data_IF_776715918064
#
_entry.id   IF_776715918064
#
_cell.length_a   1.000
_cell.length_b   1.000
_cell.length_c   1.000
_cell.angle_alpha   90.00
_cell.angle_beta   90.00
_cell.angle_gamma   90.00
#
_symmetry.space_group_name_H-M   'P 1'
#
loop_
_entity.id
_entity.type
_entity.pdbx_description
1 polymer ?
#
# COMPACT_ATOMS: atom_id res chain seq x y z
N UNK A 1 -4.54 26.96 1.98
CA UNK A 1 -3.82 25.54 1.66
C UNK A 1 -4.19 24.68 0.76
N UNK A 2 -3.58 24.39 0.75
CA UNK A 2 -4.16 22.98 -0.50
C UNK A 2 -3.08 21.81 -0.59
N UNK A 3 -4.19 20.51 -0.25
CA UNK A 3 -2.78 19.19 -0.41
C UNK A 3 -2.97 18.85 -1.42
N UNK A 4 -1.79 18.47 -2.09
CA UNK A 4 -1.04 18.19 -3.08
C UNK A 4 -1.04 16.05 -2.53
N UNK A 5 -0.50 15.57 -1.89
CA UNK A 5 -0.56 14.31 -1.55
C UNK A 5 -1.92 14.21 -0.05
N UNK A 6 -2.17 13.26 -0.34
CA UNK A 6 -2.77 12.29 -1.62
C UNK A 6 -3.87 12.92 -2.52
N UNK A 7 -3.42 12.54 -3.91
CA UNK A 7 -4.39 12.64 -4.53
C UNK A 7 -5.41 11.20 -5.09
N UNK A 8 -6.38 11.95 -6.22
CA UNK A 8 -7.29 10.74 -6.51
C UNK A 8 -6.29 9.19 -7.16
N UNK A 9 -7.19 8.28 -6.75
CA UNK A 9 -6.87 6.59 -7.09
C UNK A 9 -5.31 6.47 -6.33
N UNK A 10 -4.48 7.35 -5.88
CA UNK A 10 -3.00 6.83 -4.43
C UNK A 10 -4.11 5.90 -3.89
N UNK A 11 -2.90 4.93 -4.09
CA UNK A 11 -2.99 3.33 -2.44
C UNK A 11 -1.62 3.56 -2.00
N UNK A 12 -2.15 3.32 -0.56
CA UNK A 12 -1.18 2.75 0.36
C UNK A 12 -1.73 2.24 1.09
N UNK A 13 -0.15 1.54 1.76
CA UNK A 13 -0.69 0.03 2.28
C UNK A 13 -0.56 0.55 3.96
N UNK A 14 -1.66 -0.55 4.34
CA UNK A 14 -1.51 -0.43 6.20
C UNK A 14 -0.09 -1.13 6.48
N UNK A 15 0.26 -0.37 7.39
CA UNK A 15 2.05 -0.17 8.40
C UNK A 15 3.30 0.52 7.42
N UNK A 16 2.42 0.90 6.21
CA UNK A 16 3.82 1.54 5.65
C UNK A 16 3.82 3.16 5.75
N UNK A 17 4.73 4.46 5.49
CA UNK A 17 4.96 5.53 5.44
C UNK A 17 3.83 5.70 4.48
N UNK A 18 3.23 6.99 4.40
CA UNK A 18 2.53 7.80 3.53
C UNK A 18 3.08 9.07 3.70
N UNK A 19 3.45 9.84 2.50
CA UNK A 19 3.72 11.31 2.20
C UNK A 19 2.48 11.66 2.29
N UNK A 20 2.08 12.83 3.28
CA UNK A 20 0.98 13.72 3.46
C UNK A 20 1.68 14.63 3.02
N UNK A 21 1.07 15.63 2.06
CA UNK A 21 2.08 17.06 1.45
C UNK A 21 0.89 18.17 1.24
N UNK A 22 1.54 19.39 1.28
CA UNK A 22 0.58 20.69 1.22
C UNK A 22 1.40 21.96 0.86
N UNK A 23 0.55 22.51 0.41
CA UNK A 23 0.83 24.42 -0.10
C UNK A 23 0.16 25.09 0.91
N UNK A 24 0.92 25.96 2.12
CA UNK A 24 -0.25 26.70 2.48
C UNK A 24 0.55 28.21 2.46
N UNK A 25 -0.23 29.33 2.61
CA UNK A 25 0.21 30.34 3.12
C UNK A 25 -0.15 30.94 4.72
N UNK A 26 -0.66 30.22 5.04
CA UNK A 26 -1.00 30.32 6.69
C UNK A 26 0.10 30.17 7.32
N UNK A 27 0.34 31.78 8.26
CA UNK A 27 1.23 31.94 9.07
C UNK A 27 1.41 30.75 10.50
N UNK A 28 0.14 30.02 10.69
CA UNK A 28 0.01 29.14 11.53
C UNK A 28 1.06 27.97 12.14
N UNK A 29 2.11 27.78 13.31
CA UNK A 29 3.07 26.82 13.05
C UNK A 29 2.37 25.45 13.33
N UNK A 30 2.05 24.91 13.76
CA UNK A 30 1.14 23.35 13.78
C UNK A 30 0.24 23.45 12.86
N UNK A 31 -0.21 22.52 12.17
CA UNK A 31 -1.47 22.25 11.53
C UNK A 31 -1.83 20.49 12.34
N UNK A 32 -3.37 20.67 12.73
CA UNK A 32 -3.99 18.99 13.03
C UNK A 32 -4.26 18.39 11.33
N UNK A 33 -3.84 17.17 11.50
CA UNK A 33 -4.18 15.94 10.16
C UNK A 33 -4.91 15.56 10.73
N UNK A 34 -6.09 14.87 10.19
CA UNK A 34 -7.19 14.09 10.53
C UNK A 34 -7.18 12.75 9.34
N UNK A 35 -7.35 11.70 9.29
CA UNK A 35 -7.92 10.78 8.23
C UNK A 35 -9.53 10.78 8.15
N UNK A 36 -10.04 10.93 7.71
CA UNK A 36 -11.60 10.54 7.38
C UNK A 36 -11.88 10.00 6.39
N UNK A 37 -13.37 9.46 6.93
CA UNK A 37 -13.96 8.24 5.99
C UNK A 37 -15.56 8.97 6.52
N UNK A 38 -16.14 9.29 4.89
CA UNK A 38 -17.44 10.05 5.41
C UNK A 38 -17.50 11.33 6.35
N UNK A 39 -18.32 10.99 7.19
CA UNK A 39 -18.10 12.38 8.12
C UNK A 39 -17.72 11.68 9.79
N UNK A 40 -16.65 10.80 9.45
CA UNK A 40 -16.33 9.97 10.78
C UNK A 40 -14.97 10.34 10.81
N UNK A 41 -14.42 10.82 12.18
CA UNK A 41 -12.73 10.99 11.98
C UNK A 41 -12.21 9.72 12.41
N UNK A 42 -11.22 9.22 11.46
CA UNK A 42 -10.65 7.59 12.03
C UNK A 42 -9.74 7.81 12.61
N UNK A 43 -9.12 8.77 12.11
CA UNK A 43 -7.46 8.68 13.13
C UNK A 43 -7.12 10.18 12.64
N UNK A 44 -6.75 10.69 14.36
CA UNK A 44 -6.23 11.74 14.47
C UNK A 44 -4.94 12.11 15.06
N UNK A 45 -3.74 12.77 14.06
CA UNK A 45 -2.60 12.68 14.41
C UNK A 45 -1.99 14.22 15.20
N UNK A 46 -1.76 14.13 16.18
CA UNK A 46 -1.14 14.75 17.05
C UNK A 46 -0.47 15.87 16.33
N UNK A 47 -0.95 17.21 16.73
CA UNK A 47 -0.50 18.43 15.93
C UNK A 47 0.94 18.60 15.38
N UNK A 48 1.29 18.67 13.93
CA UNK A 48 2.48 18.44 14.12
C UNK A 48 3.21 19.70 12.95
N UNK A 49 4.23 20.41 13.31
CA UNK A 49 4.65 21.59 12.37
C UNK A 49 4.52 21.97 10.96
N UNK A 50 4.04 22.92 10.55
CA UNK A 50 3.51 23.44 9.23
C UNK A 50 4.65 23.73 8.46
N UNK A 51 4.84 22.73 7.91
CA UNK A 51 6.50 22.42 7.19
C UNK A 51 5.75 21.93 5.82
N UNK A 52 4.68 21.82 5.35
CA UNK A 52 3.97 20.96 4.10
C UNK A 52 4.37 19.97 3.80
N UNK A 53 4.87 19.21 4.37
CA UNK A 53 4.43 18.39 4.54
C UNK A 53 5.20 16.97 5.90
N UNK A 54 3.98 15.69 6.31
CA UNK A 54 4.34 15.08 6.93
C UNK A 54 4.16 13.52 6.96
N UNK A 55 5.24 13.07 7.20
CA UNK A 55 5.15 11.34 6.90
C UNK A 55 4.67 10.46 8.12
N UNK A 56 3.32 9.93 7.66
CA UNK A 56 2.70 9.16 8.37
C UNK A 56 2.67 7.83 8.59
N UNK A 57 2.98 6.91 9.52
CA UNK A 57 2.83 5.81 9.42
C UNK A 57 1.45 4.85 9.74
N UNK A 58 0.96 4.62 8.51
CA UNK A 58 -0.20 4.53 8.84
C UNK A 58 -0.37 3.02 9.86
N UNK A 59 -0.95 3.18 10.73
CA UNK A 59 -1.60 1.73 11.70
C UNK A 59 -2.08 1.04 11.13
N UNK A 60 -2.05 -0.68 11.35
CA UNK A 60 -2.32 -1.51 10.69
C UNK A 60 -3.73 -1.56 11.42
N UNK A 61 -4.18 -1.22 12.21
CA UNK A 61 -5.33 -0.87 12.93
C UNK A 61 -6.46 -0.46 11.77
N UNK A 62 -6.15 0.32 10.93
CA UNK A 62 -7.35 1.22 10.04
C UNK A 62 -7.73 -0.03 8.76
N UNK A 63 -8.80 -0.16 8.87
CA UNK A 63 -9.40 -0.98 8.13
C UNK A 63 -9.33 -0.41 6.89
N UNK A 64 -9.04 -2.04 5.66
CA UNK A 64 -8.77 -1.23 4.50
C UNK A 64 -9.89 -0.72 3.75
N UNK A 65 -9.64 0.58 2.43
CA UNK A 65 -10.98 0.51 1.96
C UNK A 65 -10.76 1.72 0.93
N UNK A 66 -11.62 2.37 0.44
CA UNK A 66 -11.17 3.10 -1.00
C UNK A 66 -11.90 4.66 -0.40
N UNK A 67 -12.83 5.34 0.35
CA UNK A 67 -13.14 6.27 0.23
C UNK A 67 -12.33 7.13 1.24
N UNK A 68 -11.50 6.95 1.66
CA UNK A 68 -10.90 7.88 2.76
C UNK A 68 -9.77 9.12 1.88
N UNK A 69 -10.07 10.35 3.21
CA UNK A 69 -8.98 11.53 2.81
C UNK A 69 -8.70 12.04 3.73
N UNK A 70 -7.69 12.87 3.57
CA UNK A 70 -6.94 13.49 4.86
C UNK A 70 -7.97 15.16 5.06
N UNK A 71 -8.27 15.60 5.86
CA UNK A 71 -8.28 16.92 6.70
C UNK A 71 -7.14 17.51 7.35
N UNK A 72 -6.66 18.53 6.96
CA UNK A 72 -6.00 19.25 7.29
C UNK A 72 -6.61 20.80 7.97
N UNK A 73 -6.41 21.11 8.94
CA UNK A 73 -6.08 22.40 9.67
C UNK A 73 -5.08 23.46 10.31
N UNK A 74 -5.23 24.60 10.21
CA UNK A 74 -4.06 25.45 11.16
C UNK A 74 -4.51 25.49 12.77
N UNK A 75 -3.39 25.36 13.75
CA UNK A 75 -4.08 25.17 14.41
C UNK A 75 -4.69 26.11 15.25
N UNK A 76 -4.62 27.07 14.80
CA UNK A 76 -5.50 28.54 15.35
C UNK A 76 -7.33 29.05 14.63
N UNK A 77 -6.80 27.66 13.67
CA UNK A 77 -7.99 27.83 12.64
C UNK A 77 -8.16 28.69 11.49
N UNK A 78 -7.45 29.32 11.22
CA UNK A 78 -6.57 30.48 10.14
C UNK A 78 -7.34 29.46 9.14
N UNK A 79 -6.67 28.08 8.34
CA UNK A 79 -7.15 27.91 7.24
C UNK A 79 -7.96 26.57 7.58
N UNK A 80 -7.99 25.49 6.92
CA UNK A 80 -8.25 23.98 6.54
C UNK A 80 -8.51 23.58 5.29
N UNK A 81 -7.95 22.50 4.72
CA UNK A 81 -8.76 21.78 3.54
C UNK A 81 -8.70 20.28 3.38
N UNK A 82 -8.97 19.69 2.33
CA UNK A 82 -9.46 18.16 2.28
C UNK A 82 -9.01 18.08 1.06
N UNK A 83 -8.35 16.72 1.07
CA UNK A 83 -7.78 16.24 -0.21
C UNK A 83 -9.02 14.76 -0.89
N UNK A 84 -8.30 14.91 -1.99
CA UNK A 84 -9.31 13.67 -2.89
C UNK A 84 -8.93 12.56 -2.27
N UNK A 85 -10.09 11.96 -2.83
CA UNK A 85 -10.47 10.28 -1.86
C UNK A 85 -9.16 9.81 -2.32
N UNK A 86 -8.50 8.42 -1.83
CA UNK A 86 -8.17 7.52 -1.81
C UNK A 86 -7.88 6.04 -1.12
N UNK A 87 -7.26 5.31 -1.25
CA UNK A 87 -7.47 3.88 -1.26
C UNK A 87 -6.14 3.56 0.10
N UNK A 88 -6.50 2.84 1.30
CA UNK A 88 -5.71 2.20 2.28
C UNK A 88 -6.05 0.59 1.95
N UNK A 89 -5.20 -0.06 1.26
CA UNK A 89 -5.11 -1.43 1.10
C UNK A 89 -4.81 -2.57 2.60
N UNK A 90 -5.19 -3.68 2.40
CA UNK A 90 -4.29 -4.19 3.29
C UNK A 90 -3.12 -4.10 3.21
N UNK A 91 -2.27 -4.64 4.78
CA UNK A 91 -0.81 -5.26 4.63
C UNK A 91 -1.05 -6.87 3.87
N UNK A 92 -0.35 -7.03 3.08
CA UNK A 92 0.15 -8.49 2.64
C UNK A 92 1.18 -9.12 4.11
N UNK A 93 -0.11 -10.14 4.08
CA UNK A 93 0.90 -11.30 5.02
C UNK A 93 2.18 -11.98 4.76
N UNK A 94 2.71 -12.04 4.77
CA UNK A 94 4.37 -12.87 3.93
C UNK A 94 4.36 -14.03 4.75
N UNK A 95 3.79 -15.26 4.13
CA UNK A 95 3.69 -16.73 4.27
C UNK A 95 5.14 -17.04 4.11
N UNK A 96 5.70 -17.55 5.59
CA UNK A 96 6.69 -17.93 5.49
C UNK A 96 7.12 -19.11 4.53
N UNK A 97 6.38 -19.66 4.08
CA UNK A 97 6.73 -20.79 3.16
C UNK A 97 6.90 -20.17 1.61
N UNK A 98 6.40 -19.13 0.80
CA UNK A 98 6.84 -18.74 -0.43
C UNK A 98 8.39 -17.91 -0.61
N UNK A 99 9.53 -18.74 -0.44
CA UNK A 99 10.71 -19.19 -1.45
C UNK A 99 10.55 -19.35 -2.44
N UNK A 100 9.41 -18.72 -3.54
CA UNK A 100 8.90 -18.74 -5.01
C UNK A 100 10.42 -19.47 -6.22
N UNK A 101 10.60 -19.96 -6.71
CA UNK A 101 10.05 -20.52 -7.57
C UNK A 101 9.68 -21.90 -7.53
N UNK A 102 8.35 -22.44 -7.13
CA UNK A 102 8.65 -24.02 -7.47
C UNK A 102 7.04 -24.23 -8.22
N UNK A 103 6.57 -23.28 -9.04
CA UNK A 103 5.69 -23.54 -10.11
C UNK A 103 5.91 -23.29 -11.70
N UNK A 104 7.48 -22.86 -11.73
CA UNK A 104 8.06 -23.50 -12.83
C UNK A 104 8.98 -24.76 -12.66
N UNK A 105 9.51 -25.32 -11.44
CA UNK A 105 10.26 -26.78 -11.24
C UNK A 105 8.99 -27.76 -11.61
N UNK A 106 7.88 -27.66 -11.10
CA UNK A 106 6.94 -28.49 -11.43
C UNK A 106 6.43 -28.94 -13.01
N UNK A 107 6.78 -27.92 -13.97
CA UNK A 107 6.47 -28.03 -15.56
C UNK A 107 8.11 -28.52 -15.72
N UNK A 108 9.11 -27.94 -15.38
CA UNK A 108 10.43 -28.55 -15.82
C UNK A 108 10.60 -30.19 -15.70
N UNK A 109 10.35 -30.34 -14.75
CA UNK A 109 9.87 -31.71 -13.91
C UNK A 109 9.34 -32.83 -14.44
N UNK A 110 8.49 -32.49 -14.45
CA UNK A 110 6.84 -33.28 -15.53
C UNK A 110 7.08 -33.20 -17.22
N UNK A 111 8.15 -32.46 -17.63
CA UNK A 111 8.32 -32.58 -18.76
C UNK A 111 9.79 -33.83 -18.62
N UNK A 112 10.39 -33.07 -18.01
CA UNK A 112 11.89 -33.84 -18.31
C UNK A 112 11.54 -35.97 -17.78
N UNK A 113 10.48 -36.18 -17.27
CA UNK A 113 9.78 -37.38 -16.84
C UNK A 113 9.61 -38.33 -18.08
N UNK A 114 8.77 -37.73 -18.68
CA UNK A 114 8.12 -37.62 -20.26
C UNK A 114 9.17 -38.40 -21.55
N UNK A 115 10.08 -37.35 -21.23
CA UNK A 115 11.27 -37.12 -22.27
C UNK A 115 12.27 -38.74 -21.87
N UNK A 116 12.12 -38.63 -20.23
CA UNK A 116 13.20 -40.10 -19.76
C UNK A 116 12.67 -41.73 -19.95
N UNK A 117 11.16 -41.40 -19.93
CA UNK A 117 10.35 -42.95 -19.88
C UNK A 117 10.54 -43.18 -21.99
N UNK A 118 10.30 -41.95 -22.46
CA UNK A 118 9.99 -42.09 -24.11
C UNK A 118 11.52 -42.87 -24.68
N UNK A 119 12.94 -42.28 -24.16
CA UNK A 119 14.08 -42.38 -24.44
C UNK A 119 14.03 -43.53 -23.90
N UNK A 120 13.91 -44.85 -23.03
CA UNK A 120 13.97 -45.69 -22.13
C UNK A 120 13.16 -47.18 -23.06
N UNK A 121 12.00 -46.84 -23.83
CA UNK A 121 11.31 -47.60 -24.24
C UNK A 121 12.30 -47.78 -25.58
N UNK A 122 12.56 -46.95 -26.56
CA UNK A 122 13.08 -47.01 -27.45
C UNK A 122 14.29 -47.92 -27.40
N UNK A 123 15.72 -47.89 -26.33
CA UNK A 123 16.25 -48.50 -25.92
C UNK A 123 15.88 -49.92 -25.73
N UNK A 124 15.17 -50.67 -25.34
CA UNK A 124 14.48 -51.78 -24.65
C UNK A 124 14.01 -52.40 -26.00
N UNK A 125 13.25 -51.94 -27.12
CA UNK A 125 12.42 -52.43 -28.17
C UNK A 125 13.77 -52.69 -29.91
N UNK A 126 15.00 -52.21 -29.30
CA UNK A 126 15.80 -52.68 -30.31
C UNK A 126 17.01 -53.68 -29.87
N UNK A 127 16.70 -54.31 -29.21
CA UNK A 127 17.48 -55.80 -28.84
C UNK A 127 16.51 -57.43 -29.10
N UNK A 128 16.23 -57.39 -30.34
CA UNK A 128 15.63 -58.67 -30.67
C UNK A 128 16.52 -58.80 -32.26
#
# INVERSE_FOLDING_TARGET
MRITSPVNNNSFTQGKVMNIAWETDSTSFKVNIRLMRGNTIIYDIEPVRNKGYYDWNIPSSIRPGTDYYIFINATDNSVSSTSQTFTIKPKLKQIPSYNFPLFLISIIMGVAMIWKKKIIKTKTGRLI
#
